data_IF_028443079981
#
_entry.id   IF_028443079981
#
_cell.length_a   1.000
_cell.length_b   1.000
_cell.length_c   1.000
_cell.angle_alpha   90.00
_cell.angle_beta   90.00
_cell.angle_gamma   90.00
#
_symmetry.space_group_name_H-M   'P 1'
#
loop_
_entity.id
_entity.type
_entity.pdbx_description
1 polymer ?
#
# COMPACT_ATOMS: atom_id res chain seq x y z
N UNK A 1 -4.40 -6.36 3.23
CA UNK A 1 -3.20 -6.65 2.88
C UNK A 1 -2.28 -5.62 3.27
N UNK A 2 -1.33 -5.90 3.39
CA UNK A 2 -0.50 -4.57 3.75
C UNK A 2 0.37 -4.27 2.28
N UNK A 3 0.12 -2.65 2.41
CA UNK A 3 0.54 -2.02 1.10
C UNK A 3 1.56 -0.70 1.48
N UNK A 4 2.44 -0.33 0.50
CA UNK A 4 3.29 0.63 1.04
C UNK A 4 2.27 1.34 0.08
N UNK A 5 2.21 2.96 0.51
CA UNK A 5 1.86 3.85 -0.43
C UNK A 5 3.10 4.56 -1.40
N UNK A 6 2.67 5.04 -2.47
CA UNK A 6 3.96 5.34 -3.19
C UNK A 6 3.41 7.05 -3.65
N UNK A 7 1.66 7.53 -2.90
CA UNK A 7 1.16 8.95 -2.88
C UNK A 7 0.34 9.27 -1.95
N UNK A 8 0.30 10.22 -1.70
CA UNK A 8 -0.56 10.71 -0.38
C UNK A 8 -2.23 10.45 -0.91
N UNK A 9 -2.50 9.83 -0.44
CA UNK A 9 -4.43 9.83 -0.68
C UNK A 9 -5.10 9.68 0.67
N UNK A 10 -6.46 10.25 0.65
CA UNK A 10 -7.35 9.93 2.22
C UNK A 10 -7.91 8.30 1.14
N UNK A 11 -8.05 8.09 2.39
CA UNK A 11 -9.16 6.26 2.29
C UNK A 11 -10.05 6.08 3.55
N UNK A 12 -11.44 6.24 3.14
CA UNK A 12 -12.03 5.74 4.87
C UNK A 12 -11.92 7.09 5.56
N UNK A 13 -11.81 8.14 5.25
CA UNK A 13 -11.29 9.09 6.26
C UNK A 13 -9.95 9.34 6.84
N UNK A 14 -9.13 8.56 6.70
CA UNK A 14 -7.32 8.78 6.99
C UNK A 14 -7.33 8.85 5.84
N UNK A 15 -5.69 10.26 6.06
CA UNK A 15 -4.88 10.04 5.62
C UNK A 15 -3.83 9.33 4.99
N UNK A 16 -3.78 8.43 4.36
CA UNK A 16 -2.56 8.07 4.05
C UNK A 16 -1.36 8.58 3.83
N UNK A 17 -0.37 8.34 4.33
CA UNK A 17 0.92 9.28 3.91
C UNK A 17 1.35 8.85 2.46
N UNK A 18 2.31 8.98 2.03
CA UNK A 18 3.36 8.51 0.78
C UNK A 18 4.43 7.74 1.45
N UNK A 19 4.76 7.33 1.22
CA UNK A 19 6.03 5.73 1.90
C UNK A 19 5.64 5.33 3.35
N UNK A 20 4.59 5.31 3.55
CA UNK A 20 4.25 4.66 4.81
C UNK A 20 3.10 3.16 4.84
N UNK A 21 3.11 2.75 5.77
CA UNK A 21 2.32 1.27 5.15
C UNK A 21 1.49 1.16 5.82
N UNK A 22 0.10 0.59 5.10
CA UNK A 22 -1.19 0.46 5.41
C UNK A 22 -1.84 -0.71 5.51
N UNK A 23 -2.53 -0.91 6.26
CA UNK A 23 -3.22 -2.61 5.88
C UNK A 23 -4.78 -2.12 5.32
N UNK A 24 -4.77 -2.68 3.87
CA UNK A 24 -5.91 -2.49 2.89
C UNK A 24 -6.42 -3.86 2.46
N UNK A 25 -8.01 -3.29 2.54
CA UNK A 25 -8.48 -4.70 1.64
C UNK A 25 -7.99 -5.01 0.45
N UNK A 26 -7.63 -6.60 0.36
CA UNK A 26 -7.54 -7.22 -0.43
C UNK A 26 -7.38 -6.68 -2.46
N UNK A 27 -8.73 -6.19 -2.36
CA UNK A 27 -9.26 -5.88 -4.06
C UNK A 27 -8.71 -4.49 -3.90
N UNK A 28 -8.85 -3.39 -2.98
CA UNK A 28 -8.69 -1.93 -3.28
C UNK A 28 -6.92 -2.11 -3.26
N UNK A 29 -6.04 -2.96 -2.72
CA UNK A 29 -5.12 -2.97 -2.68
C UNK A 29 -4.37 -3.60 -4.04
N UNK A 30 -4.81 -4.66 -4.60
CA UNK A 30 -4.64 -5.14 -5.76
C UNK A 30 -4.93 -4.23 -6.94
N UNK A 31 -5.71 -2.62 -7.04
CA UNK A 31 -5.93 -2.18 -7.75
C UNK A 31 -4.59 -1.01 -7.73
N UNK A 32 -4.52 -0.69 -6.51
CA UNK A 32 -3.69 0.03 -6.33
C UNK A 32 -2.18 0.12 -6.56
N UNK A 33 -1.91 -1.30 -6.77
CA UNK A 33 -0.14 -2.26 -7.12
C UNK A 33 -0.57 -2.20 -8.47
N UNK A 34 -1.34 -2.27 -9.38
CA UNK A 34 -1.67 -2.27 -10.63
C UNK A 34 -1.76 -0.91 -11.02
N UNK A 35 -2.10 -0.03 -10.28
CA UNK A 35 -2.22 1.21 -10.84
C UNK A 35 -0.97 2.11 -10.28
N UNK A 36 0.21 1.21 -9.48
CA UNK A 36 1.34 1.73 -9.06
C UNK A 36 1.49 3.12 -7.90
N UNK A 37 0.28 2.89 -7.04
CA UNK A 37 -0.90 3.67 -6.40
C UNK A 37 0.02 3.16 -5.16
N UNK A 38 -0.18 2.15 -4.81
CA UNK A 38 1.32 1.17 -3.89
C UNK A 38 1.99 0.21 -4.43
N UNK A 39 3.01 -0.05 -3.13
CA UNK A 39 3.23 -1.22 -3.55
C UNK A 39 3.03 -2.25 -1.98
N UNK A 40 3.20 -3.60 -2.73
CA UNK A 40 2.92 -4.98 -1.93
C UNK A 40 4.18 -4.72 -0.55
N UNK A 41 3.88 -5.00 0.05
CA UNK A 41 4.57 -4.94 1.55
C UNK A 41 4.66 -7.08 1.25
N UNK A 42 5.67 -7.85 0.82
CA UNK A 42 5.80 -9.02 1.40
C UNK A 42 6.41 -9.14 2.70
N UNK A 43 6.32 -9.96 3.75
CA UNK A 43 6.92 -9.55 5.06
C UNK A 43 7.49 -10.15 4.85
N UNK A 44 8.73 -11.00 3.61
CA UNK A 44 9.83 -11.35 3.30
C UNK A 44 11.22 -10.66 3.51
N UNK A 45 11.88 -10.33 4.57
CA UNK A 45 12.79 -11.04 4.35
C UNK A 45 13.72 -11.90 3.31
N UNK A 46 15.01 -11.44 3.39
CA UNK A 46 16.12 -12.00 2.32
C UNK A 46 15.89 -10.91 1.14
N UNK A 47 16.62 -9.52 0.86
CA UNK A 47 17.38 -9.42 0.64
C UNK A 47 18.58 -9.92 0.85
N UNK A 48 19.05 -10.75 0.33
CA UNK A 48 20.32 -11.51 -0.19
C UNK A 48 21.83 -10.70 -0.46
#
# INVERSE_FOLDING_TARGET
MKVKMNVQTAYHGDLLRAGKEYEIDEETAKRWIASRLAERVQENSEDE
#
